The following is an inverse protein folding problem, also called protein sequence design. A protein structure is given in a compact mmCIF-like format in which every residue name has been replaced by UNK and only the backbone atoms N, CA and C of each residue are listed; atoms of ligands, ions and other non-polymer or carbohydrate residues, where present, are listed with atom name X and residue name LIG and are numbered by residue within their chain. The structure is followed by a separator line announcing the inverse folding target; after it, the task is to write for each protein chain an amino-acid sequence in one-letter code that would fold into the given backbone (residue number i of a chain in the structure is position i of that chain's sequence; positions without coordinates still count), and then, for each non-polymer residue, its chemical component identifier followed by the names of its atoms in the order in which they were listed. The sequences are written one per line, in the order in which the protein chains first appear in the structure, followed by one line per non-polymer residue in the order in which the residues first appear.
data_IF_190583916432
#
_entry.id   IF_190583916432
#
_cell.length_a   1.000
_cell.length_b   1.000
_cell.length_c   1.000
_cell.angle_alpha   90.00
_cell.angle_beta   90.00
_cell.angle_gamma   90.00
#
_symmetry.space_group_name_H-M   'P 1'
#
loop_
_entity.id
_entity.type
_entity.pdbx_description
1 polymer ?
#
# COMPACT_ATOMS: atom_id res chain seq x y z
N UNK A 1 -2.03 -59.18 -83.92
CA UNK A 1 -2.27 -57.99 -83.26
C UNK A 1 -2.15 -57.88 -81.80
N UNK A 2 -1.12 -57.41 -81.53
CA UNK A 2 -0.68 -56.21 -80.93
C UNK A 2 -1.32 -54.88 -80.38
N UNK A 3 -0.98 -55.18 -78.83
CA UNK A 3 -1.01 -54.15 -78.06
C UNK A 3 -0.27 -52.93 -78.20
N UNK A 4 -1.20 -52.30 -77.60
CA UNK A 4 -1.13 -50.39 -77.42
C UNK A 4 -1.36 -49.97 -76.33
N UNK A 5 -0.12 -49.10 -75.06
CA UNK A 5 -0.41 -48.84 -74.25
C UNK A 5 -1.47 -47.53 -73.89
N UNK A 6 -1.97 -47.06 -73.23
CA UNK A 6 -2.72 -46.19 -72.58
C UNK A 6 -1.51 -44.89 -72.52
N UNK A 7 -2.06 -43.83 -73.12
CA UNK A 7 -0.81 -42.19 -72.87
C UNK A 7 -1.20 -41.69 -71.71
N UNK A 8 -0.35 -41.67 -71.03
CA UNK A 8 -0.06 -41.31 -69.51
C UNK A 8 -0.64 -40.04 -69.61
N UNK A 9 -1.62 -39.36 -68.95
CA UNK A 9 -1.87 -38.43 -68.02
C UNK A 9 -0.76 -37.18 -68.20
N UNK A 10 -1.19 -36.15 -68.77
CA UNK A 10 0.06 -35.03 -68.68
C UNK A 10 -0.08 -34.08 -67.86
N UNK A 11 0.30 -33.44 -66.64
CA UNK A 11 0.65 -32.76 -65.81
C UNK A 11 -0.24 -31.27 -65.70
N UNK A 12 -1.25 -31.52 -65.18
CA UNK A 12 -2.08 -30.18 -64.32
C UNK A 12 -1.58 -30.17 -62.67
N UNK A 13 -0.24 -30.38 -62.49
CA UNK A 13 0.50 -29.74 -61.35
C UNK A 13 -0.39 -28.20 -61.40
N UNK A 14 -1.45 -27.72 -61.75
CA UNK A 14 -1.38 -26.18 -60.73
C UNK A 14 -1.60 -26.57 -59.17
N UNK A 15 -0.41 -26.18 -58.19
CA UNK A 15 -0.70 -25.96 -57.25
C UNK A 15 -1.85 -25.54 -56.16
N UNK A 16 -2.77 -26.36 -55.62
CA UNK A 16 -3.80 -25.97 -55.57
C UNK A 16 -3.70 -24.95 -54.36
N UNK A 17 -4.61 -23.88 -54.83
CA UNK A 17 -4.27 -22.37 -54.52
C UNK A 17 -3.57 -22.98 -52.61
N UNK A 18 -2.93 -21.70 -52.29
CA UNK A 18 -2.64 -21.69 -51.00
C UNK A 18 -4.19 -21.13 -50.17
N UNK A 19 -5.19 -21.47 -49.26
CA UNK A 19 -5.89 -21.05 -48.39
C UNK A 19 -5.85 -19.62 -48.07
N UNK A 20 -5.85 -18.55 -48.23
CA UNK A 20 -5.67 -17.16 -47.61
C UNK A 20 -5.30 -16.95 -46.50
N UNK A 21 -5.95 -17.53 -45.83
CA UNK A 21 -5.87 -17.57 -43.93
C UNK A 21 -4.37 -18.05 -43.28
N UNK A 22 -3.62 -19.42 -44.65
CA UNK A 22 -2.51 -19.54 -44.18
C UNK A 22 -1.17 -18.76 -44.79
N UNK A 23 -0.43 -17.86 -43.50
CA UNK A 23 0.63 -17.33 -43.70
C UNK A 23 1.80 -18.68 -43.85
N UNK A 24 2.00 -18.51 -45.43
CA UNK A 24 3.22 -20.07 -45.41
C UNK A 24 4.63 -19.56 -45.21
N UNK A 25 4.54 -18.10 -44.76
CA UNK A 25 6.00 -17.82 -44.57
C UNK A 25 6.50 -17.85 -42.82
N UNK A 26 7.81 -18.53 -42.61
CA UNK A 26 7.67 -18.56 -41.46
C UNK A 26 7.73 -17.54 -40.36
N UNK A 27 9.21 -16.60 -41.10
CA UNK A 27 9.33 -15.62 -40.72
C UNK A 27 8.32 -14.77 -40.04
N UNK A 28 7.47 -14.22 -40.97
CA UNK A 28 5.77 -13.76 -41.02
C UNK A 28 5.13 -13.99 -39.38
N UNK A 29 5.19 -15.41 -39.66
CA UNK A 29 4.53 -16.12 -38.57
C UNK A 29 5.37 -15.89 -36.88
N UNK A 30 6.27 -16.00 -37.03
CA UNK A 30 7.10 -15.46 -36.13
C UNK A 30 7.05 -13.75 -35.26
N UNK A 31 6.81 -13.31 -36.34
CA UNK A 31 6.63 -11.66 -36.51
C UNK A 31 5.56 -10.97 -35.65
N UNK A 32 4.76 -12.09 -36.50
CA UNK A 32 2.67 -11.45 -35.88
C UNK A 32 2.32 -12.14 -34.73
N UNK A 33 3.47 -13.06 -34.13
CA UNK A 33 3.72 -14.14 -33.02
C UNK A 33 3.91 -12.67 -31.49
N UNK A 34 4.97 -12.55 -32.06
CA UNK A 34 5.64 -11.71 -31.49
C UNK A 34 4.56 -10.39 -31.29
N UNK A 35 4.37 -9.85 -32.23
CA UNK A 35 3.41 -8.52 -32.33
C UNK A 35 2.16 -8.86 -31.79
N UNK A 36 1.40 -9.55 -31.87
CA UNK A 36 0.02 -10.53 -31.13
C UNK A 36 0.64 -10.44 -29.27
N UNK A 37 1.90 -11.27 -29.12
CA UNK A 37 1.87 -10.91 -27.72
C UNK A 37 2.36 -9.65 -27.10
N UNK A 38 3.08 -8.19 -28.17
CA UNK A 38 3.39 -7.38 -26.97
C UNK A 38 2.07 -6.39 -27.50
N UNK A 39 1.03 -6.47 -28.32
CA UNK A 39 -0.23 -6.24 -28.33
C UNK A 39 -0.64 -6.64 -26.96
N UNK A 40 -1.01 -7.66 -27.10
CA UNK A 40 -1.38 -8.72 -25.70
C UNK A 40 -0.88 -8.25 -24.27
N UNK A 41 0.36 -7.83 -24.48
CA UNK A 41 1.16 -7.10 -22.91
C UNK A 41 0.96 -5.67 -22.79
N UNK A 42 0.56 -4.92 -24.13
CA UNK A 42 0.04 -3.44 -23.70
C UNK A 42 -1.22 -3.29 -23.67
N UNK A 43 -2.06 -4.33 -24.18
CA UNK A 43 -3.66 -4.49 -23.96
C UNK A 43 -3.57 -5.05 -22.31
N UNK A 44 -3.20 -5.58 -21.70
CA UNK A 44 -3.50 -5.98 -20.37
C UNK A 44 -3.06 -4.96 -19.78
N UNK A 45 -1.72 -4.45 -19.83
CA UNK A 45 -1.22 -3.17 -19.36
C UNK A 45 -1.68 -2.22 -18.67
N UNK A 46 -2.74 -1.61 -20.01
CA UNK A 46 -3.88 -0.76 -20.37
C UNK A 46 -5.12 -1.24 -19.68
N UNK A 47 -5.59 -2.57 -19.65
CA UNK A 47 -6.54 -3.08 -18.96
C UNK A 47 -6.15 -3.23 -17.15
N UNK A 48 -5.29 -3.26 -16.98
CA UNK A 48 -4.67 -3.18 -15.55
C UNK A 48 -4.54 -1.57 -14.84
N UNK A 49 -4.25 -0.80 -15.52
CA UNK A 49 -4.44 0.64 -15.41
C UNK A 49 -5.75 1.29 -15.10
N UNK A 50 -6.78 0.63 -15.76
CA UNK A 50 -8.15 1.22 -16.28
C UNK A 50 -8.88 0.13 -14.74
N UNK A 51 -8.45 -0.78 -14.46
CA UNK A 51 -9.21 -1.82 -13.21
C UNK A 51 -8.24 -1.06 -12.61
N UNK A 52 -7.21 -0.54 -11.79
CA UNK A 52 -6.35 -0.31 -11.28
C UNK A 52 -7.25 0.00 -9.30
N UNK A 53 -8.00 1.13 -9.82
CA UNK A 53 -8.43 1.14 -8.52
C UNK A 53 -9.51 0.37 -8.00
N UNK A 54 -10.38 -0.46 -8.75
CA UNK A 54 -10.43 -2.25 -7.87
C UNK A 54 -9.81 -3.09 -7.35
N UNK A 55 -8.25 -3.13 -8.25
CA UNK A 55 -7.48 -3.85 -7.53
C UNK A 55 -6.93 -3.66 -6.39
N UNK A 56 -6.78 -2.10 -6.30
CA UNK A 56 -6.55 -1.77 -5.00
C UNK A 56 -7.48 -1.48 -4.15
N UNK A 57 -8.75 -1.39 -4.19
CA UNK A 57 -9.43 -1.75 -3.19
C UNK A 57 -10.10 -3.28 -2.44
N UNK A 58 -9.38 -4.39 -3.58
CA UNK A 58 -9.45 -5.59 -3.51
C UNK A 58 -8.21 -5.62 -2.31
N UNK A 59 -7.01 -5.20 -2.65
CA UNK A 59 -5.90 -5.10 -2.39
C UNK A 59 -5.96 -4.78 -0.67
N UNK A 60 -6.87 -3.39 -0.28
CA UNK A 60 -7.07 -3.07 0.55
C UNK A 60 -7.76 -3.86 1.45
N UNK A 61 -8.79 -4.79 0.73
CA UNK A 61 -9.39 -5.61 1.74
C UNK A 61 -8.44 -6.70 2.07
N UNK A 62 -8.22 -7.18 1.62
CA UNK A 62 -7.00 -8.00 1.83
C UNK A 62 -5.57 -7.52 2.76
N UNK A 63 -5.51 -6.72 3.13
CA UNK A 63 -4.47 -5.65 4.01
C UNK A 63 -5.00 -5.81 5.37
N UNK A 64 -6.85 -4.93 5.18
CA UNK A 64 -7.57 -5.57 5.95
C UNK A 64 -7.96 -6.47 6.64
N UNK A 65 -8.39 -7.65 5.60
CA UNK A 65 -8.39 -9.15 5.98
C UNK A 65 -7.18 -9.85 7.17
N UNK A 66 -6.04 -9.12 6.93
CA UNK A 66 -4.72 -9.39 7.56
C UNK A 66 -4.95 -8.96 8.65
N UNK A 67 -5.04 -7.64 8.73
CA UNK A 67 -5.54 -6.84 10.45
C UNK A 67 -6.16 -7.78 11.03
N UNK A 68 -7.71 -8.38 10.37
CA UNK A 68 -8.66 -9.18 11.06
C UNK A 68 -7.74 -10.57 11.66
N UNK A 69 -7.13 -11.21 10.73
CA UNK A 69 -6.44 -12.18 11.11
C UNK A 69 -5.28 -12.42 11.94
N UNK A 70 -4.83 -11.42 11.52
CA UNK A 70 -4.03 -11.07 12.57
C UNK A 70 -4.31 -11.08 14.22
N UNK A 71 -5.12 -9.76 14.62
CA UNK A 71 -6.00 -10.06 15.88
C UNK A 71 -6.27 -11.06 16.16
N UNK A 72 -7.19 -11.87 15.32
CA UNK A 72 -8.01 -13.19 15.70
C UNK A 72 -7.05 -13.93 16.06
N UNK A 73 -5.78 -14.32 15.48
CA UNK A 73 -5.06 -15.39 16.05
C UNK A 73 -3.98 -14.53 17.13
N UNK A 74 -4.45 -13.77 17.20
CA UNK A 74 -3.46 -13.01 19.14
C UNK A 74 -4.42 -13.78 20.18
N UNK A 75 -5.82 -13.13 19.78
CA UNK A 75 -6.71 -13.39 20.82
C UNK A 75 -6.93 -15.27 20.88
N UNK A 76 -6.72 -15.95 19.86
CA UNK A 76 -6.76 -16.92 20.00
C UNK A 76 -5.33 -18.04 20.69
N UNK A 77 -4.16 -16.88 21.37
CA UNK A 77 -3.12 -17.24 22.47
C UNK A 77 -4.09 -17.54 23.64
N UNK A 78 -4.88 -16.54 23.66
CA UNK A 78 -5.73 -16.36 25.24
C UNK A 78 -6.86 -17.07 25.36
N UNK A 79 -8.03 -17.17 24.23
CA UNK A 79 -8.91 -17.65 24.09
C UNK A 79 -9.25 -19.02 23.53
N UNK A 80 -9.24 -19.62 23.67
CA UNK A 80 -9.53 -20.82 23.09
C UNK A 80 -10.92 -21.27 22.49
N UNK A 81 -11.47 -20.32 21.80
CA UNK A 81 -13.15 -20.23 21.33
C UNK A 81 -12.61 -20.32 19.66
N UNK A 82 -13.94 -20.70 19.08
CA UNK A 82 -13.66 -20.58 17.73
C UNK A 82 -13.55 -19.72 16.37
N UNK A 83 -13.05 -19.74 15.55
CA UNK A 83 -12.50 -18.74 14.71
C UNK A 83 -13.32 -17.75 14.58
N UNK A 84 -14.50 -18.03 13.81
CA UNK A 84 -15.71 -17.06 13.61
C UNK A 84 -15.98 -15.71 14.78
N UNK A 85 -15.82 -16.63 16.35
CA UNK A 85 -15.82 -16.04 17.53
C UNK A 85 -14.83 -14.88 17.66
N UNK A 86 -13.74 -15.16 17.67
CA UNK A 86 -12.33 -14.66 17.60
C UNK A 86 -12.84 -13.22 16.33
N UNK A 87 -13.10 -13.67 15.05
CA UNK A 87 -13.08 -12.39 14.17
C UNK A 87 -14.31 -11.71 14.59
N UNK A 88 -15.17 -12.13 14.82
CA UNK A 88 -16.88 -11.11 15.45
C UNK A 88 -15.66 -10.38 16.71
N UNK A 89 -14.95 -10.94 17.81
CA UNK A 89 -14.69 -10.16 18.88
C UNK A 89 -13.67 -8.93 18.40
N UNK A 90 -13.27 -9.13 17.18
CA UNK A 90 -11.84 -8.08 17.08
C UNK A 90 -12.82 -6.92 16.17
N UNK A 91 -13.65 -7.66 15.43
CA UNK A 91 -14.35 -6.56 14.74
C UNK A 91 -15.27 -5.80 15.77
N UNK A 92 -16.00 -6.65 16.47
CA UNK A 92 -16.69 -5.52 17.75
C UNK A 92 -15.72 -4.35 18.19
N UNK A 93 -14.47 -5.53 19.11
CA UNK A 93 -13.44 -4.25 19.38
C UNK A 93 -13.39 -2.97 18.63
N UNK A 94 -13.17 -3.09 17.29
CA UNK A 94 -12.90 -2.46 16.10
C UNK A 94 -13.55 -1.29 16.44
N UNK A 95 -15.17 -1.85 15.84
CA UNK A 95 -16.65 -0.75 16.11
C UNK A 95 -16.72 -0.06 17.70
N UNK A 96 -16.32 -0.78 18.53
CA UNK A 96 -16.39 -0.46 19.60
C UNK A 96 -15.83 1.03 20.02
N UNK A 97 -14.21 0.71 19.91
CA UNK A 97 -13.26 1.78 19.61
C UNK A 97 -14.01 2.51 18.43
N UNK A 98 -13.78 2.71 17.40
CA UNK A 98 -14.76 3.96 16.75
C UNK A 98 -15.61 4.65 17.12
N UNK A 99 -16.65 3.82 18.09
CA UNK A 99 -17.98 4.27 18.66
C UNK A 99 -17.35 5.08 19.36
N UNK A 100 -16.34 4.88 20.25
CA UNK A 100 -15.96 5.13 21.89
C UNK A 100 -14.86 6.90 21.01
N UNK A 101 -14.37 6.39 20.12
CA UNK A 101 -13.31 7.47 20.03
C UNK A 101 -14.18 9.24 18.91
N UNK A 102 -15.48 8.44 18.31
CA UNK A 102 -16.49 9.09 18.25
C UNK A 102 -17.26 10.08 19.15
N UNK A 103 -17.45 9.43 20.27
CA UNK A 103 -18.49 9.98 21.00
C UNK A 103 -17.41 10.47 22.04
N UNK A 104 -16.12 9.95 22.57
CA UNK A 104 -15.79 10.91 23.72
C UNK A 104 -14.80 12.16 23.00
N UNK A 105 -14.53 12.26 21.70
CA UNK A 105 -12.99 13.16 21.20
C UNK A 105 -14.09 13.33 19.76
N UNK A 106 -15.28 13.29 19.30
CA UNK A 106 -15.49 13.70 17.92
C UNK A 106 -16.07 15.11 18.29
N UNK A 107 -16.74 15.90 18.98
CA UNK A 107 -17.31 16.75 19.02
C UNK A 107 -16.07 17.94 19.34
N UNK A 108 -15.18 17.69 19.93
CA UNK A 108 -14.08 18.71 20.09
C UNK A 108 -13.30 18.24 18.88
N UNK A 109 -12.53 17.35 18.77
CA UNK A 109 -11.91 17.05 17.29
C UNK A 109 -12.70 17.66 15.56
N UNK A 110 -13.83 17.61 15.65
CA UNK A 110 -15.09 18.41 14.47
C UNK A 110 -14.47 19.78 14.97
N UNK A 111 -14.60 20.17 16.11
CA UNK A 111 -14.32 22.09 15.86
C UNK A 111 -13.36 22.45 16.01
N UNK A 112 -12.44 21.83 16.46
CA UNK A 112 -10.61 21.93 16.10
C UNK A 112 -10.10 21.64 14.71
N UNK A 113 -11.12 20.99 13.70
CA UNK A 113 -10.74 20.50 12.88
C UNK A 113 -11.42 21.59 11.77
N UNK A 114 -12.38 22.09 12.16
CA UNK A 114 -13.11 23.10 11.58
C UNK A 114 -12.51 24.87 11.93
N UNK A 115 -11.53 25.03 12.77
CA UNK A 115 -10.55 25.87 13.02
C UNK A 115 -9.23 26.10 12.26
N UNK A 116 -8.71 24.40 12.07
CA UNK A 116 -7.58 23.95 11.29
C UNK A 116 -7.69 24.89 9.80
N UNK A 117 -8.23 25.13 9.00
CA UNK A 117 -8.03 25.89 8.09
C UNK A 117 -7.58 27.13 8.55
N UNK A 118 -8.56 28.14 9.62
CA UNK A 118 -8.43 29.69 9.68
C UNK A 118 -6.83 29.86 10.32
N UNK A 119 -6.32 28.50 11.58
CA UNK A 119 -5.17 28.82 11.35
C UNK A 119 -4.39 29.10 10.41
N UNK A 120 -4.57 27.52 9.93
CA UNK A 120 -3.14 27.69 8.61
C UNK A 120 -3.14 28.91 7.60
N UNK A 121 -4.60 29.66 7.50
CA UNK A 121 -4.63 31.26 6.92
C UNK A 121 -3.78 31.66 7.78
N UNK A 122 -3.99 31.89 8.97
CA UNK A 122 -3.63 33.20 9.43
C UNK A 122 -1.67 33.41 9.72
N UNK A 123 -1.04 31.91 9.65
CA UNK A 123 -0.06 31.30 9.74
C UNK A 123 1.06 32.03 8.75
N UNK A 124 0.17 31.59 7.53
CA UNK A 124 1.02 31.43 6.26
C UNK A 124 0.68 33.15 6.13
N UNK A 125 -0.09 34.08 6.43
CA UNK A 125 -0.52 35.60 6.06
C UNK A 125 1.23 36.38 7.37
N UNK A 126 1.03 35.80 8.26
CA UNK A 126 2.44 36.14 9.22
C UNK A 126 3.41 35.57 8.54
N UNK A 127 3.80 34.63 7.62
CA UNK A 127 4.57 34.34 7.25
C UNK A 127 5.02 35.21 6.38
N UNK A 128 4.16 35.77 4.81
CA UNK A 128 3.82 36.60 4.03
C UNK A 128 4.71 38.03 4.71
N UNK A 129 4.16 38.52 5.65
CA UNK A 129 4.30 39.53 6.17
C UNK A 129 5.89 39.54 6.40
N UNK A 130 6.15 38.40 7.29
CA UNK A 130 7.88 38.58 7.51
C UNK A 130 8.59 38.19 6.42
N UNK A 131 8.35 37.87 5.58
CA UNK A 131 9.13 37.71 3.69
C UNK A 131 9.15 39.28 3.66
N UNK A 132 8.17 39.95 3.44
CA UNK A 132 7.84 41.11 3.28
C UNK A 132 8.52 42.01 3.65
N UNK A 133 8.79 42.10 4.91
CA UNK A 133 9.69 43.03 5.97
C UNK A 133 11.10 42.58 5.48
N UNK A 134 11.73 41.29 5.50
CA UNK A 134 13.20 40.82 4.48
C UNK A 134 13.38 41.45 3.11
N UNK A 135 12.27 42.23 2.37
CA UNK A 135 12.41 42.86 1.18
C UNK A 135 12.23 41.51 -0.40
N UNK A 136 11.84 40.56 0.46
CA UNK A 136 11.33 39.26 -0.89
C UNK A 136 9.81 40.15 -1.13
N UNK A 137 9.94 40.35 -2.72
CA UNK A 137 8.47 41.06 -3.04
C UNK A 137 7.44 39.75 -3.48
N UNK A 138 6.93 39.30 -2.76
CA UNK A 138 5.85 38.48 -2.58
C UNK A 138 4.39 39.25 -3.53
N UNK A 139 4.65 38.30 -4.76
CA UNK A 139 3.04 39.04 -5.34
C UNK A 139 2.09 38.45 -4.89
N UNK A 140 0.89 39.31 -4.67
CA UNK A 140 -0.34 38.65 -3.81
C UNK A 140 -0.83 37.80 -4.94
N UNK A 141 -0.72 37.97 -6.05
CA UNK A 141 -1.70 36.70 -6.79
C UNK A 141 -0.74 35.45 -6.86
N UNK A 142 0.01 34.95 -6.14
CA UNK A 142 0.98 34.10 -6.67
C UNK A 142 0.95 33.47 -4.81
N UNK A 143 0.58 34.59 -4.05
CA UNK A 143 0.44 34.25 -2.41
C UNK A 143 -1.53 33.72 -2.56
N UNK A 144 -2.13 34.17 -2.92
CA UNK A 144 -3.61 33.36 -2.96
C UNK A 144 -3.65 32.07 -3.86
N UNK A 145 -2.68 32.13 -4.82
CA UNK A 145 -2.72 30.64 -6.02
C UNK A 145 -2.12 29.57 -4.63
N UNK A 146 -1.05 30.16 -3.87
CA UNK A 146 -0.33 29.49 -3.05
C UNK A 146 -1.57 28.65 -1.85
N UNK A 147 -2.36 29.86 -1.36
CA UNK A 147 -3.16 29.81 0.11
C UNK A 147 -4.64 28.52 -0.73
N UNK A 148 -4.78 28.75 -2.00
CA UNK A 148 -5.43 28.26 -2.32
C UNK A 148 -5.07 26.90 -2.13
N UNK A 149 -4.48 26.38 -3.02
CA UNK A 149 -3.76 24.88 -3.17
C UNK A 149 -3.72 24.68 -1.81
N UNK A 150 -3.20 24.89 -0.66
CA UNK A 150 -3.06 24.58 0.98
C UNK A 150 -4.31 24.56 1.53
N UNK A 151 -5.17 25.64 1.13
CA UNK A 151 -6.29 25.29 1.91
C UNK A 151 -7.34 24.02 1.16
N UNK A 152 -7.41 23.75 0.25
CA UNK A 152 -7.70 22.55 -0.87
C UNK A 152 -6.59 21.74 0.21
N UNK A 153 -6.10 21.48 0.12
CA UNK A 153 -5.21 20.31 0.97
C UNK A 153 -5.67 20.40 2.46
N UNK A 154 -5.93 21.32 3.33
CA UNK A 154 -6.63 21.47 4.65
C UNK A 154 -7.77 21.05 4.11
N UNK A 155 -8.93 21.29 3.65
CA UNK A 155 -9.98 20.80 2.65
C UNK A 155 -9.97 19.50 2.47
N UNK A 156 -8.78 18.50 2.20
CA UNK A 156 -8.88 16.99 2.49
C UNK A 156 -8.91 16.83 3.52
N UNK A 157 -8.16 17.22 4.45
CA UNK A 157 -8.01 16.75 5.95
C UNK A 157 -9.57 16.72 6.87
N UNK A 158 -10.40 18.44 6.27
CA UNK A 158 -11.77 18.63 6.74
C UNK A 158 -12.84 17.34 6.29
N UNK A 159 -12.53 16.99 4.97
CA UNK A 159 -13.61 16.51 4.43
C UNK A 159 -13.16 14.63 4.71
N UNK A 160 -11.80 14.41 5.15
CA UNK A 160 -11.71 13.23 5.90
C UNK A 160 -12.32 12.95 6.93
N UNK A 161 -12.35 13.93 7.67
CA UNK A 161 -12.97 14.05 8.97
C UNK A 161 -14.54 14.42 8.89
N UNK A 162 -15.09 14.67 7.88
CA UNK A 162 -16.78 14.99 7.79
C UNK A 162 -17.35 14.54 6.88
N UNK A 163 -16.29 13.90 5.65
CA UNK A 163 -16.99 13.53 4.35
C UNK A 163 -17.19 12.11 4.49
N UNK A 164 -17.61 11.40 5.55
CA UNK A 164 -17.97 10.20 5.80
C UNK A 164 -18.47 9.26 5.07
N UNK A 165 -19.42 10.11 4.15
CA UNK A 165 -20.49 9.17 2.91
C UNK A 165 -20.22 9.14 2.11
N UNK A 166 -19.37 9.46 0.96
CA UNK A 166 -18.64 9.48 -0.27
C UNK A 166 -17.49 8.52 0.33
N UNK A 167 -16.68 8.16 0.83
CA UNK A 167 -15.48 7.51 1.28
C UNK A 167 -16.22 5.78 1.98
N UNK A 168 -17.56 6.08 2.50
CA UNK A 168 -18.18 4.94 3.41
C UNK A 168 -18.30 3.86 2.10
N UNK A 169 -18.53 4.34 0.93
CA UNK A 169 -18.91 3.01 0.21
C UNK A 169 -17.56 1.77 -0.29
N UNK A 170 -16.58 2.64 -0.34
CA UNK A 170 -15.25 2.29 -0.79
C UNK A 170 -14.43 0.98 0.66
N UNK A 171 -14.84 1.86 1.57
CA UNK A 171 -14.71 1.18 2.73
C UNK A 171 -15.40 -0.10 3.37
N UNK A 172 -17.14 0.46 3.00
CA UNK A 172 -17.73 -0.99 3.48
C UNK A 172 -17.73 -2.18 2.04
N UNK A 173 -17.44 -1.73 0.93
CA UNK A 173 -16.71 -2.69 0.19
C UNK A 173 -15.18 -3.69 0.95
N UNK A 174 -14.26 -2.68 1.18
CA UNK A 174 -13.21 -3.14 1.77
C UNK A 174 -13.83 -4.01 2.88
N UNK A 175 -14.27 -3.48 4.02
CA UNK A 175 -14.90 -4.25 4.86
C UNK A 175 -15.59 -5.72 4.80
N UNK A 176 -16.53 -5.73 3.16
CA UNK A 176 -17.15 -6.74 3.53
C UNK A 176 -16.40 -7.53 2.89
N UNK A 177 -15.57 -7.41 1.84
CA UNK A 177 -14.90 -8.34 0.97
C UNK A 177 -13.68 -8.61 2.26
N UNK A 178 -13.11 -7.74 3.05
CA UNK A 178 -12.13 -8.38 3.93
C UNK A 178 -12.58 -8.92 5.07
N UNK A 179 -13.22 -9.19 5.30
CA UNK A 179 -14.30 -9.74 6.64
C UNK A 179 -14.55 -11.64 5.99
N UNK A 180 -15.49 -11.40 4.36
CA UNK A 180 -15.24 -12.70 3.72
C UNK A 180 -13.66 -13.43 3.51
N UNK A 181 -13.03 -12.71 3.59
CA UNK A 181 -11.41 -13.01 3.33
C UNK A 181 -10.51 -13.63 4.20
N UNK A 182 -11.20 -13.04 5.66
CA UNK A 182 -10.42 -13.17 6.86
C UNK A 182 -11.34 -14.14 7.54
N UNK A 183 -12.94 -14.80 7.19
CA UNK A 183 -13.42 -15.59 8.15
C UNK A 183 -13.01 -16.95 7.04
N UNK A 184 -12.60 -16.98 5.69
CA UNK A 184 -12.59 -17.85 5.43
C UNK A 184 -11.21 -17.82 4.44
N UNK A 185 -9.64 -17.64 4.88
CA UNK A 185 -8.82 -17.68 3.61
C UNK A 185 -8.17 -18.80 2.57
N UNK A 186 -8.20 -20.30 3.36
CA UNK A 186 -8.03 -21.11 2.22
C UNK A 186 -9.22 -21.38 1.57
N UNK A 187 -10.41 -20.48 1.35
CA UNK A 187 -11.36 -20.82 0.51
C UNK A 187 -11.18 -20.42 -0.87
N UNK A 188 -10.62 -18.69 -0.72
CA UNK A 188 -9.48 -17.96 -1.60
C UNK A 188 -8.30 -18.44 -2.16
N UNK A 189 -7.36 -18.78 -1.10
CA UNK A 189 -6.25 -19.30 -1.57
C UNK A 189 -6.95 -20.72 -2.59
N UNK A 190 -7.25 -21.67 -2.39
CA UNK A 190 -7.50 -23.03 -3.15
C UNK A 190 -8.25 -22.58 -4.64
N UNK A 191 -9.33 -21.54 -4.46
CA UNK A 191 -9.73 -21.22 -5.79
C UNK A 191 -9.18 -20.33 -6.36
N UNK A 192 -7.84 -19.69 -6.35
CA UNK A 192 -7.04 -19.07 -7.02
C UNK A 192 -5.93 -20.12 -7.23
N UNK A 193 -5.37 -21.07 -6.32
CA UNK A 193 -4.64 -22.17 -7.14
C UNK A 193 -5.41 -23.15 -7.86
N UNK A 194 -6.32 -23.26 -8.20
CA UNK A 194 -7.51 -24.04 -8.92
C UNK A 194 -6.70 -23.41 -10.74
N UNK A 195 -6.66 -22.23 -10.68
CA UNK A 195 -6.47 -21.57 -11.95
C UNK A 195 -4.74 -21.96 -12.49
N UNK A 196 -4.32 -22.23 -11.72
CA UNK A 196 -2.91 -22.63 -11.94
C UNK A 196 -2.59 -24.21 -12.14
N UNK A 197 -1.46 -24.17 -12.95
CA UNK A 197 -0.98 -25.83 -13.58
C UNK A 197 -0.59 -26.45 -12.51
N UNK A 198 -0.94 -27.85 -12.10
CA UNK A 198 -0.66 -28.79 -10.97
C UNK A 198 0.47 -28.67 -10.52
N UNK A 199 1.81 -28.23 -11.27
CA UNK A 199 2.91 -28.90 -11.08
C UNK A 199 3.55 -27.58 -9.73
N UNK A 200 2.37 -26.12 -10.15
CA UNK A 200 3.21 -24.92 -9.54
C UNK A 200 2.20 -24.41 -8.09
N UNK A 201 1.24 -25.06 -7.83
CA UNK A 201 0.24 -25.28 -6.96
C UNK A 201 0.96 -25.15 -5.29
N UNK A 202 1.80 -26.43 -5.36
CA UNK A 202 2.32 -26.40 -4.10
C UNK A 202 3.20 -24.76 -3.79
N UNK A 203 4.08 -24.54 -4.84
CA UNK A 203 4.74 -23.50 -4.82
C UNK A 203 3.95 -22.43 -4.39
N UNK A 204 2.53 -22.38 -5.23
CA UNK A 204 2.23 -21.09 -4.80
C UNK A 204 1.45 -21.00 -3.34
N UNK A 205 1.20 -22.40 -2.77
CA UNK A 205 0.14 -22.04 -1.55
C UNK A 205 1.56 -21.83 -0.57
N UNK A 206 3.02 -22.22 -0.72
CA UNK A 206 4.07 -21.71 0.00
C UNK A 206 4.20 -20.14 -0.10
N UNK A 207 4.36 -19.78 -1.04
CA UNK A 207 4.13 -17.95 -1.69
C UNK A 207 3.15 -17.22 -0.76
N UNK A 208 2.14 -17.63 -0.79
CA UNK A 208 0.37 -17.06 -0.18
C UNK A 208 0.34 -16.96 1.32
N UNK A 209 1.06 -18.34 1.94
CA UNK A 209 1.22 -18.60 3.31
C UNK A 209 2.31 -17.52 3.78
N UNK A 210 3.20 -17.42 3.14
CA UNK A 210 4.84 -16.32 3.10
C UNK A 210 4.26 -14.90 3.43
N UNK A 211 3.77 -14.47 2.18
CA UNK A 211 3.07 -13.26 1.93
C UNK A 211 1.91 -13.18 3.26
N UNK A 212 0.77 -13.69 3.62
CA UNK A 212 -0.17 -13.19 4.28
C UNK A 212 0.34 -13.32 5.54
N UNK A 213 1.83 -14.24 6.27
CA UNK A 213 2.59 -13.94 7.49
C UNK A 213 2.95 -12.91 7.94
N UNK A 214 3.63 -12.54 5.84
CA UNK A 214 4.24 -11.11 6.52
C UNK A 214 3.65 -9.98 6.44
N UNK A 215 2.28 -9.84 5.82
CA UNK A 215 1.60 -8.74 6.03
C UNK A 215 0.77 -8.75 7.27
N UNK A 216 0.08 -9.98 7.63
CA UNK A 216 0.26 -9.64 9.25
C UNK A 216 1.04 -9.00 9.88
N UNK A 217 2.60 -9.57 10.25
CA UNK A 217 3.27 -9.17 10.85
C UNK A 217 3.33 -7.42 10.37
N UNK A 218 3.55 -6.99 9.38
CA UNK A 218 3.99 -5.73 8.47
C UNK A 218 2.83 -5.03 9.19
N UNK A 219 1.53 -5.17 9.35
CA UNK A 219 0.28 -4.38 9.99
C UNK A 219 -0.09 -4.18 11.41
N UNK A 220 0.46 -5.43 11.93
CA UNK A 220 1.09 -5.62 13.77
C UNK A 220 1.71 -4.33 13.84
N UNK A 221 2.88 -4.83 13.51
CA UNK A 221 3.78 -3.56 13.68
C UNK A 221 3.29 -1.96 13.02
N UNK A 222 2.43 -1.71 12.32
CA UNK A 222 2.03 -0.49 11.73
C UNK A 222 0.84 0.06 12.68
N UNK A 223 -0.22 -1.20 13.17
CA UNK A 223 -0.87 -0.60 14.88
C UNK A 223 -0.52 -0.12 15.50
N UNK A 224 0.57 -0.65 16.22
CA UNK A 224 1.21 -0.70 17.40
C UNK A 224 2.04 0.85 17.24
N UNK A 225 3.21 1.13 16.02
CA UNK A 225 3.50 2.06 15.44
C UNK A 225 2.66 3.41 15.51
N UNK A 226 1.57 3.33 15.23
CA UNK A 226 0.37 4.63 15.19
C UNK A 226 -0.23 4.89 16.50
N UNK A 227 -0.55 3.82 17.33
CA UNK A 227 -0.52 3.86 18.71
C UNK A 227 0.44 4.57 19.25
N UNK A 228 1.63 4.10 19.79
CA UNK A 228 2.85 4.59 19.87
C UNK A 228 3.04 5.97 19.52
N UNK A 229 3.38 5.88 18.89
CA UNK A 229 3.32 7.71 18.23
C UNK A 229 2.42 8.73 18.39
N UNK A 230 1.12 8.40 18.09
CA UNK A 230 -0.22 8.92 18.84
C UNK A 230 0.29 8.85 20.23
N UNK A 231 0.12 8.19 21.46
CA UNK A 231 -0.15 8.62 22.43
C UNK A 231 1.39 9.32 23.16
N UNK A 232 2.67 8.95 22.60
CA UNK A 232 3.61 9.62 22.93
C UNK A 232 3.78 10.96 22.57
N UNK A 233 3.38 11.02 21.57
CA UNK A 233 2.73 12.86 20.97
C UNK A 233 1.99 12.90 21.77
N UNK A 234 0.71 12.98 22.48
CA UNK A 234 -0.03 13.39 23.04
C UNK A 234 0.79 13.62 24.21
N UNK A 235 1.56 12.96 24.65
CA UNK A 235 1.69 12.63 26.24
C UNK A 235 2.69 13.88 26.27
N UNK A 236 3.45 14.03 25.38
CA UNK A 236 5.20 15.56 24.90
C UNK A 236 4.01 16.29 24.72
N UNK A 237 2.77 16.75 24.00
CA UNK A 237 2.22 17.98 23.97
C UNK A 237 1.73 18.36 25.24
N UNK A 238 0.89 17.35 25.92
CA UNK A 238 -0.12 18.01 27.19
C UNK A 238 1.47 17.64 28.28
N UNK A 239 2.62 17.20 28.31
CA UNK A 239 3.55 17.35 29.10
C UNK A 239 4.06 19.36 29.25
N UNK A 240 3.80 19.61 27.98
CA UNK A 240 4.40 21.14 27.96
C UNK A 240 3.34 21.72 28.89
N UNK A 241 1.97 21.77 28.78
CA UNK A 241 1.33 22.52 29.44
C UNK A 241 1.25 22.51 31.28
N UNK A 242 1.60 20.76 31.60
CA UNK A 242 1.81 20.38 32.80
C UNK A 242 3.26 21.36 33.25
N UNK A 243 4.33 21.50 32.13
CA UNK A 243 5.86 22.09 32.89
C UNK A 243 5.02 23.76 33.00
N UNK A 244 4.97 24.34 31.69
CA UNK A 244 5.06 25.67 31.46
C UNK A 244 3.63 26.51 31.74
N UNK A 245 2.22 25.88 32.33
CA UNK A 245 1.13 26.32 32.71
C UNK A 245 0.44 26.25 31.36
N UNK A 246 0.75 27.00 30.11
CA UNK A 246 0.13 26.55 28.63
C UNK A 246 -0.25 25.79 27.73
N UNK A 247 -1.47 25.36 27.62
CA UNK A 247 -1.67 24.59 26.52
C UNK A 247 -1.36 24.47 25.24
N UNK A 248 -0.49 23.45 24.78
CA UNK A 248 -0.60 23.62 23.58
C UNK A 248 -1.79 23.37 22.21
N UNK A 249 -2.26 24.06 21.62
CA UNK A 249 -3.44 24.26 21.06
C UNK A 249 -3.61 22.80 19.97
N UNK A 250 -4.62 22.03 19.99
CA UNK A 250 -5.24 20.96 19.38
C UNK A 250 -4.72 19.96 19.78
N UNK A 251 -3.42 19.78 20.77
CA UNK A 251 -2.98 18.35 21.07
C UNK A 251 -3.66 17.36 21.20
N UNK A 252 -4.92 17.02 21.26
CA UNK A 252 -5.49 15.78 21.11
C UNK A 252 -5.75 15.24 19.84
N UNK A 253 -5.85 16.70 18.82
CA UNK A 253 -5.92 16.18 17.46
C UNK A 253 -4.88 15.97 16.58
N UNK A 254 -4.04 16.77 17.18
CA UNK A 254 -2.52 16.51 16.65
C UNK A 254 -2.07 15.12 17.00
N UNK A 255 -2.13 14.58 17.88
CA UNK A 255 -1.95 13.44 18.65
C UNK A 255 -2.31 12.01 17.74
N UNK A 256 -3.78 12.31 17.55
CA UNK A 256 -4.29 11.53 16.95
C UNK A 256 -4.24 11.49 14.83
N UNK A 257 -3.78 12.55 14.81
CA UNK A 257 -3.73 12.56 13.43
C UNK A 257 -1.84 12.30 13.03
N UNK A 258 -1.14 12.35 14.03
CA UNK A 258 0.61 11.90 13.73
C UNK A 258 0.63 10.37 13.95
N UNK A 259 -0.81 10.15 15.29
CA UNK A 259 -0.81 8.54 15.07
C UNK A 259 -1.48 7.78 14.20
N UNK A 260 -2.60 8.33 13.49
CA UNK A 260 -3.48 7.90 11.89
C UNK A 260 -2.30 8.05 10.93
N UNK A 261 -1.62 9.25 10.83
CA UNK A 261 -0.76 9.18 9.33
C UNK A 261 0.64 8.72 9.64
N UNK A 262 0.73 8.16 10.66
CA UNK A 262 2.31 7.07 10.77
C UNK A 262 1.88 5.46 9.98
N UNK A 263 0.79 5.47 9.66
CA UNK A 263 0.55 4.40 8.36
C UNK A 263 0.89 4.56 7.38
N UNK A 264 1.77 5.93 7.26
CA UNK A 264 2.35 6.34 6.02
C UNK A 264 3.39 6.73 6.00
N UNK A 265 4.41 5.95 5.84
CA UNK A 265 5.45 6.07 5.86
C UNK A 265 5.96 7.50 5.21
N UNK A 266 7.11 8.32 5.69
CA UNK A 266 7.64 9.63 5.63
C UNK A 266 6.57 10.65 5.22
N UNK A 267 5.69 10.20 3.91
CA UNK A 267 4.89 11.34 3.58
C UNK A 267 3.88 11.82 5.51
N UNK A 268 3.69 11.27 5.58
CA UNK A 268 2.80 10.84 7.53
C UNK A 268 3.48 11.74 8.50
N UNK A 269 4.49 11.56 8.18
CA UNK A 269 5.40 11.82 9.03
C UNK A 269 6.22 13.31 9.27
N UNK A 270 5.83 14.04 7.65
CA UNK A 270 6.21 14.90 7.85
C UNK A 270 4.97 15.95 7.24
N UNK A 271 3.90 15.61 6.69
CA UNK A 271 2.70 16.12 7.20
C UNK A 271 2.35 16.10 8.42
N UNK A 272 1.95 15.29 9.29
CA UNK A 272 1.84 15.67 10.58
C UNK A 272 3.27 16.42 11.41
N UNK A 273 4.17 16.39 11.61
CA UNK A 273 5.01 17.14 11.86
C UNK A 273 5.02 18.70 11.33
N UNK A 274 4.66 18.79 10.07
CA UNK A 274 4.57 20.22 9.56
C UNK A 274 2.93 20.81 10.32
N UNK A 275 1.97 19.88 10.24
CA UNK A 275 0.86 20.24 11.10
C UNK A 275 1.01 20.65 12.46
N UNK A 276 2.14 19.80 13.37
CA UNK A 276 2.46 19.92 14.67
C UNK A 276 2.85 21.61 14.60
N UNK A 277 3.95 21.60 13.86
CA UNK A 277 4.69 23.20 13.79
C UNK A 277 3.95 24.34 13.97
N UNK A 278 3.45 23.80 12.70
CA UNK A 278 2.46 25.53 12.25
C UNK A 278 1.62 25.67 13.41
N UNK A 279 0.59 24.45 13.94
CA UNK A 279 -0.31 25.02 15.25
C UNK A 279 0.55 25.48 16.46
N UNK A 280 1.73 24.73 16.47
CA UNK A 280 2.92 25.15 17.85
C UNK A 280 2.82 26.80 17.59
N UNK A 281 3.17 27.19 16.50
CA UNK A 281 3.38 28.34 16.44
C UNK A 281 1.71 29.64 16.78
N UNK A 282 0.61 28.97 16.22
CA UNK A 282 -0.32 29.69 16.66
C UNK A 282 -0.48 29.97 17.96
N UNK A 283 0.03 29.76 19.05
CA UNK A 283 0.11 29.32 20.39
C UNK A 283 1.38 30.19 21.00
N UNK A 284 2.01 30.98 20.01
CA UNK A 284 3.14 31.52 20.37
C UNK A 284 4.84 31.11 19.41
N UNK A 285 5.87 31.62 19.86
CA UNK A 285 7.28 31.16 19.31
C UNK A 285 7.71 29.97 20.61
N UNK A 286 7.32 29.97 21.31
CA UNK A 286 8.10 29.11 21.95
C UNK A 286 6.95 27.67 22.45
N UNK A 287 6.19 27.98 22.16
CA UNK A 287 5.26 26.68 22.05
C UNK A 287 5.61 26.01 20.40
N UNK A 288 5.75 26.79 19.56
CA UNK A 288 6.18 26.51 17.87
C UNK A 288 7.66 25.82 17.98
N UNK A 289 8.80 26.55 18.69
CA UNK A 289 10.36 25.73 18.73
C UNK A 289 9.99 24.38 19.47
N UNK A 290 9.05 24.20 20.62
CA UNK A 290 8.77 23.23 21.45
C UNK A 290 8.21 22.19 20.77
N UNK A 291 7.47 22.35 19.62
CA UNK A 291 6.65 21.33 18.82
C UNK A 291 7.59 20.89 17.71
N UNK A 292 8.69 21.84 17.37
CA UNK A 292 9.58 21.20 16.28
C UNK A 292 10.84 20.41 17.60
N UNK A 293 10.87 20.39 18.34
CA UNK A 293 11.70 19.62 19.39
C UNK A 293 10.67 18.17 19.19
N UNK A 294 9.50 17.71 19.68
CA UNK A 294 8.89 17.42 19.94
C UNK A 294 8.65 16.42 18.42
N UNK A 295 8.47 17.11 17.30
CA UNK A 295 8.25 16.21 16.39
C UNK A 295 9.88 15.62 16.08
N UNK A 296 10.80 16.29 16.09
CA UNK A 296 12.34 15.45 16.07
C UNK A 296 12.57 14.26 17.00
N UNK A 297 11.87 14.43 17.87
CA UNK A 297 12.00 13.61 19.37
C UNK A 297 11.06 12.45 18.77
N UNK A 298 10.17 12.43 18.23
CA UNK A 298 9.04 11.09 17.42
C UNK A 298 9.57 10.84 16.77
N UNK A 299 10.14 11.31 15.74
CA UNK A 299 10.94 11.17 14.37
C UNK A 299 12.31 9.82 15.02
N UNK A 300 13.19 10.86 16.08
CA UNK A 300 14.16 9.69 16.32
C UNK A 300 13.65 8.51 17.10
N UNK A 301 12.53 8.44 17.91
CA UNK A 301 12.02 7.50 18.30
C UNK A 301 11.31 6.11 16.92
N UNK A 302 11.10 7.29 16.65
CA UNK A 302 10.61 5.60 15.71
C UNK A 302 11.57 5.27 14.58
N UNK A 303 12.50 5.95 13.88
CA UNK A 303 13.63 5.74 13.07
C UNK A 303 14.76 4.47 14.00
N UNK A 304 14.81 4.36 15.61
CA UNK A 304 16.11 4.46 16.12
C UNK A 304 15.16 2.85 17.47
N UNK A 305 13.65 2.98 17.60
CA UNK A 305 13.21 1.82 18.42
C UNK A 305 11.81 0.90 18.09
N UNK A 306 10.69 2.42 17.18
CA UNK A 306 9.54 1.78 16.66
C UNK A 306 9.83 0.77 15.50
N UNK A 307 10.52 1.17 14.39
CA UNK A 307 10.89 0.13 13.27
C UNK A 307 11.81 -0.95 13.77
N UNK A 308 12.92 -0.55 14.21
CA UNK A 308 13.66 -1.63 14.67
C UNK A 308 12.99 -2.96 15.56
N UNK A 309 11.77 -2.56 16.27
CA UNK A 309 11.17 -3.38 17.27
C UNK A 309 9.98 -3.91 16.50
N UNK A 310 9.42 -3.72 15.56
CA UNK A 310 8.64 -4.14 14.47
C UNK A 310 9.27 -4.99 13.52
N UNK A 311 10.83 -4.06 12.97
CA UNK A 311 11.23 -4.96 11.77
C UNK A 311 12.35 -6.32 11.97
N UNK A 312 12.58 -6.34 13.15
CA UNK A 312 13.42 -7.33 13.54
C UNK A 312 13.24 -8.74 13.06
N UNK A 313 11.74 -9.27 12.11
CA UNK A 313 11.35 -10.50 11.78
C UNK A 313 10.70 -10.19 10.84
N UNK A 314 10.52 -8.79 10.27
CA UNK A 314 9.84 -8.42 8.97
C UNK A 314 10.78 -8.46 7.20
N UNK A 315 10.14 -7.84 6.49
CA UNK A 315 10.74 -7.66 4.75
C UNK A 315 11.26 -6.55 4.89
N UNK A 316 12.82 -6.51 5.01
CA UNK A 316 13.97 -5.19 4.63
C UNK A 316 13.72 -4.74 3.38
N UNK A 317 13.04 -3.52 3.76
CA UNK A 317 13.10 -2.98 2.45
C UNK A 317 13.61 -1.58 2.39
N UNK A 318 14.75 -0.97 1.11
CA UNK A 318 15.28 -0.11 1.34
C UNK A 318 14.88 1.00 1.62
N UNK A 319 15.09 2.17 2.50
CA UNK A 319 14.28 3.69 2.74
C UNK A 319 14.19 3.89 1.14
N UNK A 320 14.75 4.10 0.06
CA UNK A 320 14.81 5.13 -1.00
C UNK A 320 13.61 4.57 -1.83
N UNK A 321 13.35 2.76 -1.80
CA UNK A 321 12.73 2.20 -2.58
C UNK A 321 11.42 2.24 -2.32
N UNK A 322 10.97 2.16 -0.76
CA UNK A 322 9.86 2.71 -0.41
C UNK A 322 9.15 4.05 -0.84
N UNK A 323 10.11 5.20 -0.22
CA UNK A 323 10.17 6.18 -0.82
C UNK A 323 9.44 6.21 -2.41
N UNK A 324 10.22 5.63 -3.02
CA UNK A 324 10.34 5.98 -4.46
C UNK A 324 8.96 5.71 -4.95
N UNK A 325 8.53 3.97 -4.46
CA UNK A 325 7.56 3.38 -4.72
C UNK A 325 6.36 3.85 -4.28
N UNK A 326 6.22 4.71 -3.03
CA UNK A 326 5.35 5.55 -2.32
C UNK A 326 4.92 6.41 -3.16
N UNK A 327 5.50 7.29 -3.79
CA UNK A 327 5.60 8.75 -4.64
C UNK A 327 5.15 7.97 -6.27
N UNK A 328 5.50 6.96 -6.55
CA UNK A 328 4.80 6.30 -7.60
C UNK A 328 3.45 5.89 -7.54
N UNK A 329 3.07 5.43 -6.42
CA UNK A 329 1.80 4.99 -5.85
C UNK A 329 0.76 6.26 -6.00
N UNK A 330 1.50 7.14 -5.15
CA UNK A 330 0.83 8.53 -4.67
C UNK A 330 0.25 9.09 -5.92
N UNK A 331 0.93 9.13 -6.88
CA UNK A 331 0.76 9.64 -8.80
C UNK A 331 0.05 9.17 -8.92
N UNK A 332 -0.01 8.02 -9.43
CA UNK A 332 -0.53 7.14 -10.13
C UNK A 332 -2.36 6.56 -9.56
N UNK A 333 -2.41 6.41 -8.07
CA UNK A 333 -3.50 6.03 -7.56
C UNK A 333 -4.29 7.18 -6.42
N UNK A 334 -3.17 7.65 -5.75
CA UNK A 334 -3.87 9.01 -4.79
C UNK A 334 -3.62 8.74 -3.75
N UNK A 335 -4.53 9.30 -2.84
CA UNK A 335 -4.28 8.44 -1.23
C UNK A 335 -4.19 7.15 -0.99
N UNK A 336 -5.24 6.56 -1.76
CA UNK A 336 -5.39 5.14 -1.49
C UNK A 336 -4.25 4.45 -1.70
N UNK A 337 -3.46 4.67 -3.46
CA UNK A 337 -2.27 4.04 -3.85
C UNK A 337 -1.43 4.39 -2.61
N UNK A 338 -1.19 5.44 -2.09
CA UNK A 338 -0.02 6.44 -1.03
C UNK A 338 -0.06 4.92 -0.11
N UNK A 339 -1.17 4.81 0.89
CA UNK A 339 -1.77 3.90 1.96
C UNK A 339 -1.29 2.64 1.66
N UNK A 340 -1.51 2.05 0.21
CA UNK A 340 -1.28 0.73 0.14
C UNK A 340 0.22 0.27 0.02
N UNK A 341 0.80 1.38 -0.54
CA UNK A 341 2.72 1.13 -1.13
C UNK A 341 3.24 0.54 -0.48
N UNK A 342 3.46 0.47 0.67
CA UNK A 342 4.11 0.36 1.50
C UNK A 342 3.56 -1.91 1.80
N UNK A 343 2.61 -2.21 2.28
CA UNK A 343 2.27 -3.33 1.98
C UNK A 343 2.36 -3.88 1.08
N UNK A 344 1.87 -3.20 -0.63
CA UNK A 344 2.13 -4.00 -1.89
C UNK A 344 3.65 -4.21 -1.99
N UNK A 345 4.26 -3.02 -1.43
CA UNK A 345 5.97 -3.07 -2.01
C UNK A 345 6.69 -4.78 -1.40
N UNK A 346 5.72 -4.89 0.21
CA UNK A 346 6.31 -5.94 1.16
C UNK A 346 5.72 -6.92 0.11
N UNK A 347 4.81 -7.26 -0.40
CA UNK A 347 4.40 -8.23 -1.09
C UNK A 347 4.94 -9.12 -2.25
N UNK A 348 4.90 -7.68 -3.34
CA UNK A 348 6.12 -7.80 -4.63
C UNK A 348 7.35 -8.50 -3.93
N UNK A 349 8.20 -8.11 -3.18
CA UNK A 349 9.56 -8.25 -2.39
C UNK A 349 9.05 -10.29 -2.01
N UNK A 350 8.09 -10.52 -0.80
CA UNK A 350 8.68 -11.46 -0.82
C UNK A 350 8.42 -12.53 -2.27
N UNK A 351 7.22 -12.34 -2.99
CA UNK A 351 6.50 -12.80 -4.04
C UNK A 351 8.19 -13.38 -4.81
N UNK A 352 8.48 -12.03 -5.17
CA UNK A 352 10.31 -12.29 -5.82
C UNK A 352 11.26 -13.04 -5.26
N UNK A 353 11.44 -12.94 -3.98
CA UNK A 353 12.26 -14.09 -3.21
C UNK A 353 11.76 -15.37 -2.97
N UNK A 354 10.88 -15.98 -2.75
CA UNK A 354 10.26 -17.14 -3.26
C UNK A 354 10.21 -17.31 -4.48
N UNK A 355 9.85 -16.58 -5.91
CA UNK A 355 10.16 -16.77 -7.05
C UNK A 355 11.68 -17.57 -7.25
N UNK A 356 12.62 -16.38 -7.01
CA UNK A 356 14.52 -16.67 -7.29
C UNK A 356 14.55 -17.72 -6.16
N UNK A 357 14.25 -17.92 -5.11
CA UNK A 357 14.76 -19.47 -4.86
C UNK A 357 14.15 -20.63 -4.91
N UNK A 358 13.26 -20.64 -5.28
CA UNK A 358 12.41 -21.99 -6.60
C UNK A 358 12.67 -22.01 -7.72
N UNK A 359 13.76 -21.02 -8.66
CA UNK A 359 14.80 -20.83 -9.57
C UNK A 359 15.84 -21.68 -9.45
N UNK A 360 16.19 -20.70 -8.30
CA UNK A 360 17.79 -21.19 -7.95
C UNK A 360 18.04 -22.96 -7.70
N UNK A 361 17.00 -23.69 -6.78
CA UNK A 361 16.60 -25.22 -6.50
C UNK A 361 16.46 -25.75 -7.59
N UNK A 362 15.49 -25.19 -8.73
CA UNK A 362 15.80 -25.90 -10.08
C UNK A 362 17.06 -26.15 -10.59
N UNK A 363 17.36 -25.32 -10.77
CA UNK A 363 19.14 -24.94 -10.97
C UNK A 363 19.78 -26.16 -10.76
N UNK A 364 19.66 -25.69 -9.39
CA UNK A 364 20.61 -27.26 -8.46
C UNK A 364 20.08 -28.51 -8.71
N UNK A 365 19.10 -28.55 -9.29
CA UNK A 365 18.20 -30.01 -9.49
C UNK A 365 18.90 -30.40 -11.16
N UNK A 366 19.42 -29.25 -12.24
CA UNK A 366 19.68 -29.65 -13.34
C UNK A 366 21.09 -29.52 -12.99
N UNK A 367 21.98 -29.26 -12.22
CA UNK A 367 23.42 -29.31 -12.09
C UNK A 367 23.54 -30.98 -11.66
N UNK A 368 22.52 -31.33 -10.64
CA UNK A 368 23.12 -32.22 -10.17
C UNK A 368 22.54 -33.70 -10.90
N UNK A 369 21.57 -33.20 -11.85
CA UNK A 369 21.47 -34.71 -12.59
C UNK A 369 22.38 -34.54 -13.96
N UNK A 370 23.41 -33.45 -14.32
CA UNK A 370 24.47 -33.73 -15.11
C UNK A 370 25.67 -33.63 -14.89
N UNK A 371 25.62 -34.42 -13.52
CA UNK A 371 27.35 -34.59 -12.96
C UNK A 371 27.16 -36.60 -13.70
N UNK A 372 25.57 -37.38 -13.80
CA UNK A 372 25.91 -38.93 -13.87
C UNK A 372 26.91 -39.24 -15.11
N UNK A 373 26.78 -37.82 -16.25
CA UNK A 373 27.90 -38.79 -17.31
C UNK A 373 28.48 -38.58 -17.69
N UNK A 374 29.50 -37.94 -17.01
CA UNK A 374 31.22 -37.60 -17.15
C UNK A 374 31.57 -38.60 -16.32
N UNK A 375 31.64 -39.28 -15.32
CA UNK A 375 31.89 -40.05 -15.11
C UNK A 375 31.90 -41.77 -15.45
N UNK A 376 31.14 -41.46 -16.65
CA UNK A 376 31.43 -43.41 -17.35
C UNK A 376 31.39 -43.00 -18.87
N UNK A 377 32.18 -42.15 -18.95
CA UNK A 377 32.70 -42.33 -20.38
C UNK A 377 34.26 -41.41 -20.62
N UNK A 378 34.98 -42.48 -20.23
CA UNK A 378 36.32 -42.40 -20.42
C UNK A 378 36.87 -42.78 -21.79
N UNK A 379 37.39 -41.57 -22.23
CA UNK A 379 38.02 -41.05 -23.89
C UNK A 379 39.10 -42.46 -24.18
#
# INVERSE_FOLDING_TARGET
MSGKPSKADKDTDAPMGASPARISNPELRMEFAKALIWMGVIGLSLLAVYISQSLLVIFGAMVFAAMIDGGARLLGRVLPVGRGVRIAIVLLSLVGFLVWLSLFAGTQISRQAAQFPAIVSEQFDLFLGWLSEQGFAVNQDNAETIINQVMSGAGLITSAIGGVFGALTTLVIVAIIGIYVAAEPRLYERGVAWILPKTQRADFHVTVERMGYTMRRLMFGRLVGMVFEGVFTYAMLVGYGLVTGDEIPMAALLAILTGLLAFVPNIGALVSGALMVLVGFSGGMEMGLYTIVVYLLVQNIDGYFVIPLIARKTVDLAPALVLGFQLIMGILFGILGLFLADPLLAMIKVALEQRAAANDAQDEARRQSRIPYMENNPA
#
